data_IF_308964376049
#
_entry.id   IF_308964376049
#
_cell.length_a   1.000
_cell.length_b   1.000
_cell.length_c   1.000
_cell.angle_alpha   90.00
_cell.angle_beta   90.00
_cell.angle_gamma   90.00
#
_symmetry.space_group_name_H-M   'P 1'
#
loop_
_entity.id
_entity.type
_entity.pdbx_description
1 polymer ?
#
# COMPACT_ATOMS: atom_id res chain seq x y z
N UNK A 1 2.68 0.49 33.11
CA UNK A 1 3.45 0.06 32.29
C UNK A 1 5.34 0.13 32.44
N UNK A 2 5.98 -0.10 32.69
CA UNK A 2 7.32 -0.21 32.92
C UNK A 2 7.67 0.59 31.91
N UNK A 3 8.74 1.81 32.35
CA UNK A 3 8.98 2.72 31.44
C UNK A 3 9.74 2.04 29.93
N UNK A 4 10.10 1.03 30.31
CA UNK A 4 11.22 -0.30 29.59
C UNK A 4 10.97 -0.67 28.04
N UNK A 5 9.60 -0.86 27.90
CA UNK A 5 8.74 -1.83 27.36
C UNK A 5 8.32 -1.44 25.97
N UNK A 6 8.47 0.14 26.12
CA UNK A 6 7.55 0.95 24.97
C UNK A 6 8.08 0.54 23.35
N UNK A 7 8.93 -0.30 23.30
CA UNK A 7 9.80 -0.85 21.57
C UNK A 7 9.85 -2.29 21.82
N UNK A 8 9.88 -2.31 20.34
CA UNK A 8 10.07 -4.43 20.20
C UNK A 8 9.75 -4.79 18.86
N UNK A 9 9.75 -5.63 18.24
CA UNK A 9 8.58 -6.60 17.20
C UNK A 9 7.87 -7.40 17.54
N UNK A 10 6.96 -7.43 17.00
CA UNK A 10 5.95 -8.18 17.45
C UNK A 10 5.50 -9.30 16.25
N UNK A 11 5.44 -10.76 16.60
CA UNK A 11 5.15 -11.62 15.73
C UNK A 11 3.72 -12.14 16.39
N UNK A 12 3.14 -11.85 14.75
CA UNK A 12 1.24 -12.31 15.59
C UNK A 12 0.81 -12.59 13.80
N UNK A 13 -0.06 -13.56 14.02
CA UNK A 13 -1.15 -14.35 12.93
C UNK A 13 -2.31 -13.20 12.52
N UNK A 14 -1.79 -12.45 11.00
CA UNK A 14 -2.56 -10.91 10.83
C UNK A 14 -4.08 -11.94 10.24
N UNK A 15 -5.12 -11.15 10.90
CA UNK A 15 -6.13 -11.88 10.00
C UNK A 15 -6.98 -10.11 9.36
N UNK A 16 -6.80 -10.00 8.07
CA UNK A 16 -7.46 -8.84 7.47
C UNK A 16 -9.05 -8.66 7.28
N UNK A 17 -9.59 -8.56 7.56
CA UNK A 17 -11.46 -8.82 6.93
C UNK A 17 -12.07 -9.84 6.97
N UNK A 18 -11.44 -11.03 7.73
CA UNK A 18 -12.12 -12.24 7.84
C UNK A 18 -11.19 -13.53 7.46
N UNK A 19 -9.97 -12.70 7.04
CA UNK A 19 -8.94 -13.81 6.30
C UNK A 19 -7.62 -13.82 6.71
N UNK A 20 -7.21 -14.81 7.15
CA UNK A 20 -6.00 -14.96 7.80
C UNK A 20 -4.89 -15.26 6.53
N UNK A 21 -3.97 -14.06 6.72
CA UNK A 21 -2.79 -13.10 5.94
C UNK A 21 -1.62 -14.08 6.15
N UNK A 22 -1.43 -15.04 7.72
CA UNK A 22 -0.59 -15.72 7.78
C UNK A 22 0.17 -14.81 9.14
N UNK A 23 1.26 -15.38 8.98
CA UNK A 23 2.66 -14.75 10.03
C UNK A 23 3.25 -13.61 10.01
N UNK A 24 3.20 -12.27 10.37
CA UNK A 24 3.38 -11.12 9.90
C UNK A 24 4.41 -10.44 11.02
N UNK A 25 5.79 -10.02 10.88
CA UNK A 25 6.83 -9.31 11.60
C UNK A 25 5.60 -7.74 11.86
N UNK A 26 5.46 -7.50 12.73
CA UNK A 26 5.41 -5.89 13.21
C UNK A 26 6.61 -5.55 13.70
N UNK A 27 7.14 -4.45 13.08
CA UNK A 27 8.34 -3.72 13.22
C UNK A 27 8.39 -2.24 13.51
N UNK A 28 7.30 -1.49 12.23
CA UNK A 28 7.08 -0.56 12.19
C UNK A 28 5.46 0.11 13.34
N UNK A 29 5.75 0.92 13.40
CA UNK A 29 4.54 1.55 14.25
C UNK A 29 3.39 1.30 14.80
N UNK A 30 4.41 -0.12 15.72
CA UNK A 30 3.78 -0.41 16.83
C UNK A 30 3.66 0.15 17.95
N UNK A 31 4.07 1.69 18.36
CA UNK A 31 4.22 2.43 19.50
C UNK A 31 3.09 3.59 18.70
N UNK A 32 2.11 3.30 17.88
CA UNK A 32 0.56 4.24 17.93
C UNK A 32 -0.01 3.82 18.54
N UNK A 33 -0.84 5.13 18.88
CA UNK A 33 -1.90 4.70 20.22
C UNK A 33 -3.12 4.04 19.66
N UNK A 34 -3.17 3.57 18.45
CA UNK A 34 -4.62 3.21 17.59
C UNK A 34 -4.80 1.59 18.20
N UNK A 35 -3.86 1.21 18.89
CA UNK A 35 -3.89 -0.49 19.31
C UNK A 35 -5.39 -0.57 20.20
N UNK A 36 -5.57 -1.59 20.24
CA UNK A 36 -6.91 -1.84 21.12
C UNK A 36 -7.09 -3.43 21.72
N UNK A 37 -7.13 -3.75 22.60
CA UNK A 37 -6.89 -4.89 23.41
C UNK A 37 -8.48 -5.29 23.39
N UNK A 38 -8.68 -6.25 22.91
CA UNK A 38 -9.73 -7.17 22.66
C UNK A 38 -9.79 -8.09 24.25
N UNK A 39 -10.75 -7.84 25.04
CA UNK A 39 -11.32 -8.59 26.01
C UNK A 39 -11.91 -9.98 25.15
N UNK A 40 -11.25 -10.96 26.57
CA UNK A 40 -11.42 -12.37 25.98
C UNK A 40 -13.18 -12.82 26.05
N UNK A 41 -13.60 -11.73 26.80
CA UNK A 41 -15.26 -12.12 26.61
C UNK A 41 -15.90 -11.81 26.07
N UNK A 42 -15.49 -10.51 24.88
CA UNK A 42 -15.45 -10.21 23.76
C UNK A 42 -15.21 -10.75 22.43
N UNK A 43 -14.32 -11.57 22.72
CA UNK A 43 -13.12 -12.31 21.42
C UNK A 43 -14.15 -13.27 20.50
N UNK A 44 -15.07 -14.14 20.87
CA UNK A 44 -15.90 -14.54 20.14
C UNK A 44 -17.46 -13.94 19.57
N UNK A 45 -17.17 -12.97 19.80
CA UNK A 45 -18.32 -11.66 19.13
C UNK A 45 -17.52 -10.88 17.88
N UNK A 46 -16.39 -10.48 18.30
CA UNK A 46 -15.33 -10.08 17.70
C UNK A 46 -14.72 -10.71 16.57
N UNK A 47 -14.45 -12.26 16.85
CA UNK A 47 -13.98 -13.22 15.81
C UNK A 47 -15.76 -13.73 14.40
N UNK A 48 -16.44 -12.98 15.23
CA UNK A 48 -17.43 -13.92 14.12
C UNK A 48 -17.44 -12.83 12.43
N UNK A 49 -17.18 -13.16 11.60
CA UNK A 49 -17.12 -12.86 10.30
C UNK A 49 -18.33 -13.61 9.12
N UNK A 50 -18.97 -12.91 9.29
CA UNK A 50 -20.14 -13.32 7.95
C UNK A 50 -19.76 -13.19 6.64
N UNK A 51 -19.04 -12.43 6.26
CA UNK A 51 -18.32 -12.14 5.08
C UNK A 51 -17.10 -11.79 5.16
N UNK A 52 -16.67 -12.77 5.10
CA UNK A 52 -14.76 -12.74 4.73
C UNK A 52 -14.85 -12.40 3.21
N UNK A 53 -13.46 -11.35 3.14
CA UNK A 53 -12.58 -10.86 2.09
C UNK A 53 -12.61 -12.16 0.64
N UNK A 54 -13.27 -11.99 0.05
CA UNK A 54 -12.60 -12.24 -1.73
C UNK A 54 -12.03 -12.54 -2.30
N UNK A 55 -11.69 -12.90 -3.27
CA UNK A 55 -10.40 -12.53 -4.13
C UNK A 55 -10.38 -11.58 -5.12
N UNK A 56 -9.30 -10.87 -4.44
CA UNK A 56 -9.34 -8.75 -5.39
C UNK A 56 -9.16 -9.46 -6.90
N UNK A 57 -10.43 -8.74 -7.81
CA UNK A 57 -10.80 -9.04 -9.04
C UNK A 57 -10.12 -7.89 -10.01
N UNK A 58 -8.63 -7.71 -10.41
CA UNK A 58 -8.77 -7.04 -10.77
C UNK A 58 -8.76 -6.74 -12.90
N UNK A 59 -8.41 -5.92 -13.78
CA UNK A 59 -7.95 -6.24 -15.16
C UNK A 59 -6.45 -6.73 -15.66
N UNK A 60 -6.46 -7.16 -16.17
CA UNK A 60 -5.11 -7.78 -16.45
C UNK A 60 -4.05 -6.41 -17.33
N UNK A 61 -4.86 -5.51 -18.60
CA UNK A 61 -4.11 -4.64 -18.55
C UNK A 61 -5.69 -3.05 -19.20
N UNK A 62 -4.97 -2.21 -19.38
CA UNK A 62 -5.60 -0.73 -19.23
C UNK A 62 -5.30 -0.53 -20.59
N UNK A 63 -6.13 0.60 -21.07
CA UNK A 63 -6.04 1.27 -22.02
C UNK A 63 -5.12 3.02 -22.17
N UNK A 64 -4.24 2.61 -22.97
CA UNK A 64 -3.52 3.63 -23.25
C UNK A 64 -4.03 5.24 -23.06
N UNK A 65 -3.29 6.26 -22.57
CA UNK A 65 -3.91 7.70 -22.59
C UNK A 65 -3.87 7.69 -24.25
N UNK A 66 -4.69 8.75 -24.17
CA UNK A 66 -5.36 9.53 -25.98
C UNK A 66 -4.36 9.63 -26.71
N UNK A 67 -3.61 10.52 -25.98
CA UNK A 67 -2.01 11.15 -26.26
C UNK A 67 -1.18 10.55 -26.39
N UNK A 68 -0.95 9.62 -26.26
CA UNK A 68 -0.03 8.53 -25.78
C UNK A 68 0.00 7.68 -27.08
N UNK A 69 -1.32 7.22 -27.44
CA UNK A 69 -1.68 6.39 -28.72
C UNK A 69 -1.37 7.60 -30.06
N UNK A 70 -1.82 8.63 -29.88
CA UNK A 70 -1.52 9.16 -30.80
C UNK A 70 0.02 9.75 -31.49
N UNK A 71 0.73 9.67 -29.88
CA UNK A 71 2.31 9.81 -30.39
C UNK A 71 3.12 8.99 -31.07
N UNK A 72 2.39 7.58 -30.38
CA UNK A 72 2.69 6.44 -30.71
C UNK A 72 2.71 5.98 -32.61
N UNK A 73 1.11 6.27 -32.54
CA UNK A 73 0.85 6.34 -34.20
C UNK A 73 1.26 7.29 -35.18
N UNK A 74 1.59 8.57 -34.81
CA UNK A 74 2.58 9.38 -35.41
C UNK A 74 4.03 8.45 -35.71
N UNK A 75 4.69 8.25 -34.66
CA UNK A 75 6.34 7.98 -34.81
C UNK A 75 6.06 6.67 -35.43
N UNK A 76 4.94 5.53 -35.15
CA UNK A 76 5.23 4.24 -36.35
C UNK A 76 4.57 4.40 -37.71
N UNK A 77 4.31 5.99 -38.20
CA UNK A 77 3.97 6.60 -39.45
C UNK A 77 5.49 6.80 -39.63
N UNK A 78 5.87 7.85 -38.88
CA UNK A 78 7.52 8.33 -39.33
C UNK A 78 8.19 7.29 -39.90
N UNK A 79 8.42 6.07 -39.33
CA UNK A 79 9.31 5.11 -39.40
C UNK A 79 9.20 3.63 -40.15
N UNK A 80 7.89 3.81 -40.78
CA UNK A 80 7.43 2.88 -41.66
C UNK A 80 6.83 1.47 -40.82
N UNK A 81 6.75 1.82 -39.48
CA UNK A 81 5.96 0.54 -38.82
C UNK A 81 4.34 1.04 -38.76
N UNK A 82 4.14 -0.95 -38.47
CA UNK A 82 2.53 -1.35 -38.58
C UNK A 82 2.65 -1.12 -37.29
N UNK A 83 1.36 -0.40 -37.17
CA UNK A 83 0.43 0.10 -35.51
C UNK A 83 -0.60 -1.14 -35.57
N UNK A 84 -0.61 -1.97 -33.98
CA UNK A 84 -1.75 -2.99 -34.17
C UNK A 84 -2.85 -2.63 -32.74
N UNK A 85 -3.75 -2.80 -32.87
CA UNK A 85 -4.96 -2.37 -32.32
C UNK A 85 -4.09 -2.99 -30.39
N UNK A 86 -3.65 -4.09 -30.23
CA UNK A 86 -2.96 -4.65 -29.53
C UNK A 86 -1.97 -3.85 -28.75
N UNK A 87 -1.36 -2.76 -29.69
CA UNK A 87 -0.42 -1.28 -28.89
C UNK A 87 -0.94 -0.32 -28.14
N UNK A 88 -2.34 -0.63 -28.08
CA UNK A 88 -3.04 0.63 -27.23
C UNK A 88 -3.23 0.29 -25.95
N UNK A 89 -2.82 -0.96 -25.69
CA UNK A 89 -3.35 -1.62 -23.84
C UNK A 89 -1.78 -1.52 -23.41
N UNK A 90 -1.74 -1.17 -21.98
CA UNK A 90 -0.70 -1.86 -21.36
C UNK A 90 -1.00 -2.72 -20.26
N UNK A 91 0.11 -3.70 -19.72
CA UNK A 91 0.00 -4.95 -18.65
C UNK A 91 -0.89 -3.70 -17.28
N UNK A 92 -1.66 -4.38 -16.74
CA UNK A 92 -1.87 -3.62 -15.29
C UNK A 92 -1.08 -4.22 -14.37
N UNK A 93 -0.22 -3.30 -13.71
CA UNK A 93 0.39 -4.17 -12.64
C UNK A 93 0.06 -3.16 -11.06
N UNK A 94 -0.60 -3.93 -9.87
CA UNK A 94 -1.56 -2.90 -8.81
C UNK A 94 -0.46 -2.58 -7.52
N UNK A 95 -0.26 -1.32 -7.75
CA UNK A 95 1.32 -0.91 -6.70
C UNK A 95 0.27 -1.44 -5.70
N UNK A 96 0.87 -1.51 -4.06
CA UNK A 96 0.57 -2.24 -2.96
C UNK A 96 1.52 -2.00 -2.42
N UNK A 97 1.88 -1.17 -0.88
CA UNK A 97 2.15 -0.84 0.20
C UNK A 97 2.83 -1.35 0.58
N UNK A 98 3.52 -1.72 1.12
CA UNK A 98 4.57 -2.94 1.67
C UNK A 98 4.47 -3.40 2.59
N UNK A 99 3.47 -2.70 3.78
CA UNK A 99 3.16 -3.02 4.45
C UNK A 99 1.50 -4.20 4.43
N UNK A 100 1.02 -4.44 3.19
CA UNK A 100 0.14 -5.04 2.73
C UNK A 100 0.55 -6.06 1.34
N UNK A 101 1.81 -5.76 1.17
CA UNK A 101 2.31 -7.23 0.27
C UNK A 101 2.30 -8.56 0.32
N UNK A 102 1.52 -8.69 1.54
CA UNK A 102 1.26 -10.11 1.62
C UNK A 102 -0.41 -10.19 1.04
N UNK A 103 -0.97 -9.70 0.53
CA UNK A 103 -2.35 -8.83 -0.14
C UNK A 103 -2.33 -9.54 -1.48
N UNK A 104 -0.73 -9.40 -1.94
CA UNK A 104 -0.32 -10.24 -3.65
C UNK A 104 -0.98 -11.33 -3.89
N UNK A 105 -1.18 -12.17 -3.45
CA UNK A 105 -1.39 -13.35 -3.84
C UNK A 105 -3.07 -13.49 -3.65
N UNK A 106 -3.75 -12.90 -3.33
CA UNK A 106 -5.73 -12.86 -3.33
C UNK A 106 -5.85 -11.97 -4.54
N UNK A 107 -4.88 -11.18 -5.50
CA UNK A 107 -5.42 -10.15 -6.16
C UNK A 107 -4.92 -11.00 -7.62
N UNK A 108 -6.23 -11.04 -8.60
CA UNK A 108 -6.47 -11.96 -9.52
C UNK A 108 -6.65 -10.99 -10.92
N UNK A 109 -5.73 -11.28 -11.79
CA UNK A 109 -5.71 -10.80 -13.17
C UNK A 109 -6.71 -11.49 -13.89
N UNK A 110 -7.52 -10.44 -14.28
CA UNK A 110 -8.57 -11.49 -15.32
C UNK A 110 -8.93 -10.77 -16.17
N UNK A 111 -9.57 -10.76 -17.45
CA UNK A 111 -9.52 -10.11 -19.11
C UNK A 111 -10.75 -9.49 -18.48
N UNK A 112 -11.45 -8.21 -19.14
CA UNK A 112 -12.52 -7.70 -18.71
C UNK A 112 -13.33 -8.10 -20.00
N UNK A 113 -14.53 -8.39 -19.48
CA UNK A 113 -15.74 -8.62 -20.24
C UNK A 113 -16.00 -7.73 -21.54
N UNK A 114 -15.53 -6.37 -21.24
CA UNK A 114 -15.83 -5.18 -22.48
C UNK A 114 -14.53 -4.71 -22.16
N UNK A 115 -13.73 -4.15 -22.52
CA UNK A 115 -13.06 -3.82 -23.44
C UNK A 115 -13.03 -2.12 -22.96
N UNK A 116 -13.21 -0.97 -23.07
CA UNK A 116 -13.61 -0.45 -22.89
C UNK A 116 -12.01 0.70 -23.06
N UNK A 117 -12.64 2.30 -23.25
CA UNK A 117 -11.63 3.33 -23.19
C UNK A 117 -10.82 3.67 -22.01
N UNK A 118 -11.86 2.88 -21.16
CA UNK A 118 -11.37 4.46 -19.38
C UNK A 118 -11.43 2.94 -18.76
N UNK A 119 -10.41 2.84 -17.82
CA UNK A 119 -10.11 1.40 -16.75
C UNK A 119 -11.50 1.69 -16.07
N UNK A 120 -12.03 2.80 -15.24
CA UNK A 120 -12.91 2.90 -14.91
C UNK A 120 -14.20 2.27 -15.13
N UNK A 121 -14.59 2.03 -16.20
CA UNK A 121 -15.33 1.06 -16.66
C UNK A 121 -15.19 -0.46 -16.81
N UNK A 122 -14.01 -1.20 -16.74
CA UNK A 122 -13.31 -2.01 -16.54
C UNK A 122 -13.37 -2.67 -15.31
N UNK A 123 -13.18 -2.10 -14.52
CA UNK A 123 -13.10 -2.38 -13.43
C UNK A 123 -13.81 -2.70 -12.30
N UNK A 124 -14.56 -3.72 -11.44
CA UNK A 124 -15.42 -3.08 -10.50
C UNK A 124 -15.20 -2.59 -9.75
N UNK A 125 -15.91 -1.72 -9.05
CA UNK A 125 -15.94 -0.79 -7.95
C UNK A 125 -16.08 -0.85 -6.47
N UNK A 126 -16.87 -2.33 -6.40
CA UNK A 126 -17.36 -3.15 -5.35
C UNK A 126 -16.14 -3.81 -4.51
N UNK A 127 -15.38 -4.18 -5.54
CA UNK A 127 -14.41 -4.77 -4.77
C UNK A 127 -13.17 -4.12 -4.48
N UNK A 128 -12.75 -2.94 -5.04
CA UNK A 128 -12.00 -2.05 -3.47
C UNK A 128 -13.29 -1.51 -2.67
N UNK A 129 -14.47 -1.33 -2.79
CA UNK A 129 -15.15 -0.16 -1.51
C UNK A 129 -15.33 -1.92 -0.58
N UNK A 130 -15.34 -2.96 -0.97
CA UNK A 130 -15.23 -4.28 0.09
C UNK A 130 -14.25 -4.09 1.09
N UNK A 131 -12.96 -3.82 0.39
CA UNK A 131 -11.61 -3.16 1.42
C UNK A 131 -11.68 -2.51 2.06
N UNK A 132 -12.45 -1.37 2.19
CA UNK A 132 -12.95 -0.30 3.46
C UNK A 132 -14.01 -0.51 4.36
N UNK A 133 -14.70 -2.03 4.12
CA UNK A 133 -15.76 -2.79 4.71
C UNK A 133 -16.68 -1.37 5.53
N UNK A 134 -17.19 -1.16 6.50
CA UNK A 134 -18.20 -0.49 6.74
C UNK A 134 -18.02 0.61 7.32
N UNK A 135 -16.79 1.31 7.55
CA UNK A 135 -15.78 1.86 8.25
C UNK A 135 -15.23 2.91 7.08
N UNK A 136 -15.88 3.89 6.89
CA UNK A 136 -15.78 5.12 5.99
C UNK A 136 -13.78 5.22 6.41
N UNK A 137 -12.92 5.67 5.10
CA UNK A 137 -11.61 5.50 5.87
C UNK A 137 -11.60 6.99 6.32
N UNK A 138 -11.33 7.14 7.19
CA UNK A 138 -10.91 8.36 8.12
C UNK A 138 -9.69 8.97 8.02
N UNK A 139 -9.30 9.84 7.95
CA UNK A 139 -8.27 10.79 7.79
C UNK A 139 -6.99 10.12 9.27
N UNK A 140 -6.55 9.44 9.11
CA UNK A 140 -5.81 9.32 9.98
C UNK A 140 -4.93 10.10 9.80
N UNK A 141 -4.57 11.12 10.86
CA UNK A 141 -4.00 12.13 11.02
C UNK A 141 -2.87 11.22 11.91
N UNK A 142 -1.75 11.12 10.65
CA UNK A 142 -0.39 11.04 10.84
C UNK A 142 0.37 12.21 11.62
N UNK A 143 0.18 11.91 12.68
CA UNK A 143 1.23 13.19 13.86
C UNK A 143 2.27 13.07 13.17
N UNK A 144 3.14 14.02 12.62
CA UNK A 144 3.97 14.32 12.53
C UNK A 144 5.20 13.75 13.62
N UNK A 145 4.53 12.92 14.80
CA UNK A 145 5.34 12.68 15.44
C UNK A 145 6.19 11.74 15.06
N UNK A 146 7.51 11.79 14.44
CA UNK A 146 8.76 10.44 14.38
C UNK A 146 8.28 9.70 15.47
N UNK A 147 8.90 8.47 15.26
CA UNK A 147 9.10 7.46 16.55
C UNK A 147 9.78 8.68 18.13
N UNK A 148 8.83 8.39 18.77
CA UNK A 148 9.03 9.03 19.80
C UNK A 148 10.58 9.02 20.41
N UNK A 149 10.98 10.38 20.34
CA UNK A 149 12.32 10.47 20.56
C UNK A 149 12.66 11.11 22.48
N UNK A 150 13.30 10.39 22.97
CA UNK A 150 13.66 10.74 24.18
C UNK A 150 14.14 11.72 23.85
N UNK A 151 13.89 12.72 23.94
CA UNK A 151 14.99 14.16 24.04
C UNK A 151 15.46 14.33 25.68
N UNK A 152 16.63 14.19 25.76
CA UNK A 152 17.38 14.36 27.11
C UNK A 152 17.31 15.52 27.02
N UNK A 153 16.49 16.36 28.10
CA UNK A 153 17.43 17.76 28.35
C UNK A 153 18.46 17.98 28.56
N UNK A 154 19.45 18.62 27.75
CA UNK A 154 20.81 18.91 28.68
C UNK A 154 21.92 17.31 27.76
N UNK A 155 21.65 16.51 26.72
CA UNK A 155 22.96 15.83 26.09
C UNK A 155 23.90 16.37 25.51
N UNK A 156 24.71 17.30 25.83
CA UNK A 156 26.23 17.44 24.77
C UNK A 156 25.81 17.45 23.68
N UNK A 157 26.16 19.21 23.47
CA UNK A 157 26.60 19.93 22.37
C UNK A 157 28.46 19.14 22.07
N UNK A 158 28.06 18.66 20.83
CA UNK A 158 29.48 18.94 19.94
C UNK A 158 29.12 17.81 18.81
N UNK A 159 29.18 18.51 17.55
CA UNK A 159 30.20 18.24 16.69
C UNK A 159 29.66 19.40 15.79
N UNK A 160 30.12 21.05 15.94
CA UNK A 160 30.48 21.58 14.66
C UNK A 160 31.61 21.04 13.88
N UNK A 161 31.86 20.36 12.65
CA UNK A 161 33.08 20.07 11.82
C UNK A 161 33.89 21.18 11.72
N UNK A 162 34.90 21.60 12.09
CA UNK A 162 36.06 22.67 11.65
C UNK A 162 36.24 21.81 10.03
N UNK A 163 36.21 22.78 9.11
CA UNK A 163 36.75 23.32 8.03
C UNK A 163 38.16 22.83 7.90
N UNK A 164 38.83 21.63 7.32
CA UNK A 164 39.88 21.28 6.87
C UNK A 164 40.72 22.61 5.94
N UNK A 165 41.69 23.68 6.63
CA UNK A 165 42.34 24.45 5.74
C UNK A 165 43.35 23.80 4.93
N UNK A 166 43.55 23.29 3.67
CA UNK A 166 44.07 22.60 2.70
C UNK A 166 44.17 23.32 1.42
N UNK A 167 44.93 24.62 1.09
CA UNK A 167 45.67 25.41 0.25
C UNK A 167 46.76 25.38 -0.40
N UNK A 168 46.90 24.80 -1.57
CA UNK A 168 48.14 24.79 -1.79
C UNK A 168 48.88 26.40 -2.31
N UNK A 169 50.30 26.49 -2.30
CA UNK A 169 51.12 27.26 -2.97
C UNK A 169 52.53 27.36 -2.19
#
# INVERSE_FOLDING_TARGET
MDRWLYGGSVWAEWTFRGRNLGLYEFSSDLNRSDWRLIHKREEEEFMKCDEPMGDILVPNSFPLPPLQILLAKKYAKKNGLTFTEAQERAPLDVCIDPEFEMLRPFIKKIDPPKKAKSIYDEANPEVWLDLYGRELPTKVEAWNVGPAAIRIPFAEADSIPKPSTSLAM
#
